data_IF_476479418864
#
_entry.id   IF_476479418864
#
_cell.length_a   1.000
_cell.length_b   1.000
_cell.length_c   1.000
_cell.angle_alpha   90.00
_cell.angle_beta   90.00
_cell.angle_gamma   90.00
#
_symmetry.space_group_name_H-M   'P 1'
#
loop_
_entity.id
_entity.type
_entity.pdbx_description
1 polymer ?
#
# COMPACT_ATOMS: atom_id res chain seq x y z
N UNK A 1 10.85 17.53 -6.99
CA UNK A 1 10.85 15.94 -5.86
C UNK A 1 8.84 15.67 -6.29
N UNK A 2 8.95 14.48 -6.14
CA UNK A 2 7.65 13.71 -6.42
C UNK A 2 7.45 12.44 -5.40
N UNK A 3 6.13 12.41 -5.20
CA UNK A 3 5.94 11.51 -4.42
C UNK A 3 5.27 10.29 -4.97
N UNK A 4 5.94 9.09 -4.46
CA UNK A 4 5.64 7.48 -4.87
C UNK A 4 4.82 7.13 -4.16
N UNK A 5 3.48 6.40 -4.79
CA UNK A 5 2.56 5.70 -3.82
C UNK A 5 2.80 4.53 -4.47
N UNK A 6 2.61 3.22 -4.21
CA UNK A 6 2.71 2.15 -4.88
C UNK A 6 1.13 1.53 -4.05
N UNK A 7 0.30 0.24 -4.88
CA UNK A 7 -0.56 -0.38 -4.53
C UNK A 7 -0.57 -1.32 -4.85
N UNK A 8 -1.22 -2.82 -3.74
CA UNK A 8 -0.91 -4.21 -4.74
C UNK A 8 -2.37 -4.61 -4.72
N UNK A 9 -2.50 -5.07 -6.00
CA UNK A 9 -3.77 -5.64 -6.01
C UNK A 9 -3.77 -7.24 -5.82
N UNK A 10 -4.41 -7.93 -4.85
CA UNK A 10 -4.65 -9.15 -4.50
C UNK A 10 -5.98 -9.97 -4.79
N UNK A 11 -5.63 -10.81 -5.68
CA UNK A 11 -6.62 -11.57 -6.03
C UNK A 11 -6.94 -12.94 -5.77
N UNK A 12 -7.73 -13.55 -5.06
CA UNK A 12 -8.03 -14.99 -4.71
C UNK A 12 -9.31 -15.46 -4.83
N UNK A 13 -9.71 -16.64 -5.28
CA UNK A 13 -10.84 -17.42 -5.53
C UNK A 13 -11.95 -16.36 -5.50
N UNK A 14 -11.92 -15.48 -7.25
CA UNK A 14 -12.53 -14.68 -7.90
C UNK A 14 -13.00 -13.70 -6.91
N UNK A 15 -12.23 -13.03 -6.25
CA UNK A 15 -12.60 -11.58 -5.73
C UNK A 15 -11.53 -11.13 -5.39
N UNK A 16 -11.56 -9.72 -5.24
CA UNK A 16 -10.55 -9.00 -4.94
C UNK A 16 -10.13 -8.63 -3.54
N UNK A 17 -9.05 -8.31 -3.21
CA UNK A 17 -9.46 -7.13 -1.34
C UNK A 17 -9.06 -6.32 -1.84
N UNK A 18 -10.10 -5.23 -0.83
CA UNK A 18 -10.34 -4.04 -1.14
C UNK A 18 -10.15 -3.51 0.62
N UNK A 19 -9.75 -2.57 0.71
CA UNK A 19 -9.77 -2.30 2.53
C UNK A 19 -10.21 -0.33 2.58
N UNK A 20 -10.71 -0.56 3.86
CA UNK A 20 -10.89 0.83 4.24
C UNK A 20 -10.16 1.76 4.12
N UNK A 21 -10.04 2.84 3.63
CA UNK A 21 -8.69 3.57 4.52
C UNK A 21 -9.17 4.05 5.89
N UNK A 22 -8.11 4.54 6.70
CA UNK A 22 -8.65 4.80 7.98
C UNK A 22 -9.07 6.26 7.57
N UNK A 23 -10.28 6.53 8.86
CA UNK A 23 -10.60 8.01 8.83
C UNK A 23 -9.71 9.33 9.57
N UNK A 24 -8.36 8.89 9.91
CA UNK A 24 -7.85 9.30 10.60
C UNK A 24 -6.36 9.96 9.12
N UNK A 25 -6.48 9.63 8.33
CA UNK A 25 -5.83 9.53 7.19
C UNK A 25 -6.00 11.24 6.44
N UNK A 26 -4.76 11.88 6.23
CA UNK A 26 -5.32 13.44 5.95
C UNK A 26 -5.60 13.59 4.40
N UNK A 27 -5.20 12.42 3.45
CA UNK A 27 -6.07 12.49 2.09
C UNK A 27 -6.88 10.87 2.02
N UNK A 28 -8.24 11.46 1.27
CA UNK A 28 -8.43 9.91 0.89
C UNK A 28 -9.07 9.37 2.44
N UNK A 29 -9.13 9.57 3.48
CA UNK A 29 -9.10 8.69 4.48
C UNK A 29 -11.16 8.63 4.14
N UNK A 30 -11.12 7.16 5.34
CA UNK A 30 -12.60 6.71 4.66
C UNK A 30 -13.47 6.24 3.69
N UNK A 31 -12.34 6.21 2.38
CA UNK A 31 -12.49 6.09 0.59
C UNK A 31 -11.86 4.15 1.16
N UNK A 32 -12.72 3.38 -0.21
CA UNK A 32 -11.91 2.33 -0.56
C UNK A 32 -10.96 2.42 -1.29
N UNK A 33 -9.64 1.07 -1.22
CA UNK A 33 -8.58 1.41 -1.81
C UNK A 33 -8.44 -0.04 -2.06
N UNK A 34 -7.08 -0.35 -2.66
CA UNK A 34 -5.88 -1.68 -2.57
C UNK A 34 -5.44 -1.29 -1.64
N UNK A 35 -4.23 -2.44 -1.32
CA UNK A 35 -3.40 -3.14 0.24
C UNK A 35 -2.03 -1.77 -0.48
N UNK A 36 -1.79 -0.79 0.12
CA UNK A 36 -0.77 -0.05 -0.14
C UNK A 36 -0.27 1.50 0.50
N UNK A 37 0.41 2.15 0.05
CA UNK A 37 0.62 3.58 0.13
C UNK A 37 1.88 4.20 -0.10
N UNK A 38 2.74 5.11 0.34
CA UNK A 38 3.52 6.19 -0.37
C UNK A 38 5.00 5.09 0.24
N UNK A 39 5.81 5.05 -0.70
CA UNK A 39 6.86 4.85 -0.65
C UNK A 39 8.27 5.83 -0.26
N UNK A 40 8.29 5.11 1.15
CA UNK A 40 9.38 5.81 2.14
C UNK A 40 11.10 5.94 1.18
N UNK A 41 11.87 6.96 1.08
CA UNK A 41 12.96 6.71 0.91
C UNK A 41 13.68 6.11 1.71
N UNK A 42 14.33 5.27 1.32
CA UNK A 42 15.77 4.18 1.98
C UNK A 42 16.26 4.84 1.63
N UNK A 43 18.03 4.86 2.47
CA UNK A 43 18.48 4.83 1.56
C UNK A 43 19.82 4.10 0.44
N UNK A 44 18.69 2.88 0.57
CA UNK A 44 19.27 1.59 -0.16
C UNK A 44 18.15 2.09 -1.59
N UNK A 45 18.90 2.05 -2.38
CA UNK A 45 18.75 2.05 -3.79
C UNK A 45 18.36 0.89 -4.54
N UNK A 46 17.30 -0.14 -3.60
CA UNK A 46 16.96 -1.39 -4.05
C UNK A 46 15.92 -1.45 -5.17
N UNK A 47 16.52 -2.15 -6.22
CA UNK A 47 15.40 -2.10 -7.27
C UNK A 47 14.01 -2.43 -7.08
N UNK A 48 13.69 -3.40 -5.96
CA UNK A 48 12.58 -3.66 -4.81
C UNK A 48 11.82 -3.20 -4.10
N UNK A 49 12.30 -1.71 -4.16
CA UNK A 49 11.86 -1.21 -3.01
C UNK A 49 10.02 -1.24 -2.83
N UNK A 50 9.53 -0.89 -4.40
CA UNK A 50 8.05 -0.87 -4.76
C UNK A 50 7.20 -2.22 -3.91
N UNK A 51 8.13 -3.48 -4.38
CA UNK A 51 7.25 -4.52 -4.17
C UNK A 51 7.91 -4.89 -2.43
N UNK A 52 8.67 -4.04 -1.61
CA UNK A 52 9.00 -4.25 -0.27
C UNK A 52 8.37 -3.35 0.37
N UNK A 53 8.00 -2.14 -0.36
CA UNK A 53 7.01 -1.20 0.60
C UNK A 53 5.40 -2.50 0.73
N UNK A 54 5.35 -2.54 -0.71
CA UNK A 54 3.58 -3.30 -0.73
C UNK A 54 3.62 -4.38 0.24
N UNK A 55 4.70 -4.82 0.45
CA UNK A 55 4.61 -6.66 1.07
C UNK A 55 4.90 -5.92 2.53
N UNK A 56 5.23 -5.07 2.84
CA UNK A 56 5.23 -5.03 4.61
C UNK A 56 3.95 -4.57 4.75
N UNK A 57 3.43 -3.92 4.21
CA UNK A 57 1.98 -3.10 4.49
C UNK A 57 0.77 -4.08 4.88
N UNK A 58 1.31 -4.97 3.44
CA UNK A 58 -0.17 -6.75 3.44
C UNK A 58 0.13 -7.29 4.70
N UNK A 59 1.44 -7.53 5.19
CA UNK A 59 1.90 -8.45 6.34
C UNK A 59 1.42 -7.58 7.70
N UNK A 60 1.18 -6.06 7.40
CA UNK A 60 0.70 -5.35 8.63
C UNK A 60 -1.03 -4.96 8.53
N UNK A 61 -1.74 -4.75 7.29
CA UNK A 61 -2.79 -4.63 7.34
C UNK A 61 -3.90 -5.83 7.87
N UNK A 62 -3.25 -7.12 7.38
CA UNK A 62 -4.21 -8.81 7.64
C UNK A 62 -3.97 -9.46 8.60
N UNK A 63 -2.64 -8.87 9.55
CA UNK A 63 -3.22 -9.13 11.04
C UNK A 63 -4.32 -8.17 11.65
#
# INVERSE_FOLDING_TARGET
>A
MFLVNVEGAIFRNHKWLIIERSKKEEHAGGLLSLVGGKVEQIEDTSLDILEKTVSVRFMKKLR
#
